data_IF_545954511548
#
_entry.id   IF_545954511548
#
_cell.length_a   1.000
_cell.length_b   1.000
_cell.length_c   1.000
_cell.angle_alpha   90.00
_cell.angle_beta   90.00
_cell.angle_gamma   90.00
#
_symmetry.space_group_name_H-M   'P 1'
#
loop_
_entity.id
_entity.type
_entity.pdbx_description
1 polymer ?
#
# COMPACT_ATOMS: atom_id res chain seq x y z
N UNK A 1 17.44 -35.87 -21.93
CA UNK A 1 17.45 -35.14 -20.35
C UNK A 1 17.62 -33.51 -20.80
N UNK A 2 17.13 -32.59 -20.58
CA UNK A 2 17.39 -31.55 -21.14
C UNK A 2 17.36 -30.52 -19.99
N UNK A 3 18.84 -30.40 -19.88
CA UNK A 3 19.51 -28.90 -19.01
C UNK A 3 19.42 -28.03 -20.22
N UNK A 4 17.45 -27.23 -20.37
CA UNK A 4 17.49 -25.81 -20.48
C UNK A 4 18.54 -24.74 -19.18
N UNK A 5 19.20 -24.58 -20.21
CA UNK A 5 20.42 -23.84 -19.80
C UNK A 5 19.56 -22.79 -18.66
N UNK A 6 19.74 -22.93 -17.70
CA UNK A 6 19.06 -22.19 -16.61
C UNK A 6 19.35 -20.84 -16.75
N UNK A 7 18.25 -19.96 -16.97
CA UNK A 7 18.22 -18.20 -17.50
C UNK A 7 18.92 -17.79 -16.39
N UNK A 8 19.82 -17.23 -16.62
CA UNK A 8 20.23 -16.24 -15.46
C UNK A 8 19.61 -16.07 -14.30
N UNK A 9 19.21 -16.43 -12.87
CA UNK A 9 18.83 -16.42 -12.16
C UNK A 9 18.23 -14.64 -11.62
N UNK A 10 19.02 -13.75 -12.60
CA UNK A 10 18.35 -12.57 -11.91
C UNK A 10 17.58 -11.71 -13.01
N UNK A 11 17.59 -12.54 -13.96
CA UNK A 11 16.35 -12.56 -14.90
C UNK A 11 14.93 -13.62 -14.19
N UNK A 12 15.19 -14.21 -14.24
CA UNK A 12 14.08 -15.07 -13.12
C UNK A 12 13.18 -14.25 -12.21
N UNK A 13 14.03 -13.52 -11.29
CA UNK A 13 13.44 -12.46 -10.32
C UNK A 13 12.77 -11.35 -10.79
N UNK A 14 13.02 -10.93 -12.15
CA UNK A 14 12.43 -10.52 -12.69
C UNK A 14 10.97 -10.26 -13.34
N UNK A 15 11.07 -12.04 -13.62
CA UNK A 15 10.23 -12.35 -14.79
C UNK A 15 9.14 -12.90 -13.56
N UNK A 16 9.63 -13.27 -12.38
CA UNK A 16 8.19 -13.31 -11.26
C UNK A 16 7.75 -11.87 -10.76
N UNK A 17 8.60 -10.81 -10.84
CA UNK A 17 8.28 -9.65 -10.34
C UNK A 17 7.01 -8.77 -11.62
N UNK A 18 7.27 -9.09 -12.75
CA UNK A 18 6.60 -8.93 -13.70
C UNK A 18 4.87 -9.99 -13.48
N UNK A 19 4.93 -11.32 -13.19
CA UNK A 19 3.76 -11.79 -12.77
C UNK A 19 2.90 -12.02 -11.91
N UNK A 20 3.73 -10.81 -10.79
CA UNK A 20 2.78 -10.14 -9.59
C UNK A 20 1.79 -9.18 -9.88
N UNK A 21 2.06 -8.13 -10.59
CA UNK A 21 1.17 -7.02 -11.27
C UNK A 21 2.05 -5.89 -9.97
N UNK A 22 1.09 -5.05 -10.17
CA UNK A 22 1.21 -3.70 -9.04
C UNK A 22 1.09 -3.56 -7.54
N UNK A 23 0.10 -4.40 -7.16
CA UNK A 23 -0.77 -4.61 -5.67
C UNK A 23 -0.14 -5.38 -5.31
N UNK A 24 0.42 -6.55 -5.80
CA UNK A 24 0.68 -8.18 -4.64
C UNK A 24 1.60 -8.09 -4.85
N UNK A 25 2.21 -8.11 -2.92
CA UNK A 25 3.79 -8.74 -2.69
C UNK A 25 4.08 -9.95 -2.63
N UNK A 26 4.87 -10.13 -3.65
CA UNK A 26 5.43 -11.85 -4.04
C UNK A 26 6.39 -12.06 -2.50
N UNK A 27 6.18 -13.69 -2.28
CA UNK A 27 7.40 -14.26 -1.19
C UNK A 27 8.98 -13.41 -1.33
N UNK A 28 9.62 -13.14 -0.56
CA UNK A 28 11.20 -13.02 -0.80
C UNK A 28 11.62 -14.03 -1.27
N UNK A 29 12.36 -14.26 -2.16
CA UNK A 29 13.05 -15.64 -2.37
C UNK A 29 15.03 -15.81 -1.99
N UNK A 30 15.37 -16.09 -0.55
CA UNK A 30 16.95 -15.41 -0.39
C UNK A 30 17.15 -16.48 -0.80
N UNK A 31 16.95 -17.80 -1.75
CA UNK A 31 18.12 -18.55 -2.08
C UNK A 31 18.31 -18.23 -3.57
N UNK A 32 17.36 -17.73 -4.29
CA UNK A 32 17.76 -16.92 -5.78
C UNK A 32 18.79 -15.69 -5.61
N UNK A 33 19.23 -14.66 -4.35
CA UNK A 33 19.99 -13.74 -4.31
C UNK A 33 21.17 -14.72 -4.06
N UNK A 34 20.83 -15.43 -2.97
CA UNK A 34 22.42 -16.42 -3.23
C UNK A 34 22.63 -16.89 -4.39
N UNK A 35 22.07 -17.49 -4.96
CA UNK A 35 22.65 -17.67 -6.48
C UNK A 35 23.36 -17.05 -7.48
N UNK A 36 22.33 -15.64 -7.50
CA UNK A 36 23.35 -14.19 -7.85
C UNK A 36 24.20 -13.57 -7.38
N UNK A 37 24.70 -14.10 -6.21
CA UNK A 37 25.45 -13.85 -5.33
C UNK A 37 26.70 -14.56 -6.07
N UNK A 38 27.03 -15.73 -5.81
CA UNK A 38 27.66 -16.72 -5.99
C UNK A 38 28.53 -16.52 -7.94
N UNK A 39 27.44 -16.51 -8.52
CA UNK A 39 27.45 -16.09 -9.97
C UNK A 39 28.62 -14.50 -9.89
N UNK A 40 27.51 -14.05 -9.33
CA UNK A 40 28.78 -12.33 -9.13
C UNK A 40 30.14 -12.77 -8.31
N UNK A 41 30.44 -13.57 -8.05
CA UNK A 41 31.80 -14.07 -6.96
C UNK A 41 32.46 -14.44 -8.11
N UNK A 42 31.91 -15.14 -8.93
CA UNK A 42 32.75 -16.16 -10.11
C UNK A 42 32.91 -14.91 -10.93
N UNK A 43 32.11 -14.07 -11.12
CA UNK A 43 32.65 -12.97 -11.84
C UNK A 43 33.71 -12.22 -11.79
N UNK A 44 33.84 -11.92 -10.42
CA UNK A 44 35.22 -11.16 -9.66
C UNK A 44 35.99 -11.48 -9.54
N UNK A 45 36.53 -12.79 -9.78
CA UNK A 45 37.07 -14.04 -9.21
C UNK A 45 37.99 -13.94 -10.73
N UNK A 46 37.15 -14.18 -12.07
CA UNK A 46 37.42 -13.92 -13.31
C UNK A 46 38.37 -12.64 -13.40
N UNK A 47 37.37 -11.74 -12.99
CA UNK A 47 38.22 -10.26 -13.47
C UNK A 47 39.53 -10.03 -12.91
N UNK A 48 39.80 -10.80 -11.65
CA UNK A 48 40.96 -10.56 -10.71
C UNK A 48 41.80 -11.06 -11.56
N UNK A 49 41.80 -12.28 -11.71
CA UNK A 49 42.56 -13.62 -12.74
C UNK A 49 42.98 -12.78 -14.20
N UNK A 50 42.23 -11.93 -14.85
CA UNK A 50 42.62 -11.30 -16.02
C UNK A 50 42.99 -10.15 -16.18
N UNK A 51 43.09 -9.46 -14.71
CA UNK A 51 43.51 -8.19 -14.72
C UNK A 51 45.09 -8.09 -15.48
N UNK A 52 46.04 -9.18 -14.79
CA UNK A 52 47.05 -8.83 -15.58
C UNK A 52 47.44 -9.01 -16.92
N UNK A 53 46.67 -9.55 -17.57
CA UNK A 53 46.65 -9.90 -18.72
C UNK A 53 46.23 -8.47 -20.00
N UNK A 54 45.56 -7.81 -19.38
CA UNK A 54 44.55 -6.58 -19.48
C UNK A 54 45.50 -5.07 -20.33
N UNK A 55 45.33 -5.05 -21.68
CA UNK A 55 46.11 -3.98 -22.22
C UNK A 55 47.49 -4.13 -22.23
N UNK A 56 48.00 -5.77 -22.26
CA UNK A 56 49.64 -6.05 -22.47
C UNK A 56 49.24 -5.99 -24.00
N UNK A 57 50.39 -5.26 -24.76
CA UNK A 57 50.43 -5.18 -26.28
C UNK A 57 51.17 -6.58 -26.93
N UNK A 58 51.34 -7.54 -26.30
CA UNK A 58 51.15 -8.75 -26.79
C UNK A 58 50.19 -9.94 -27.18
N UNK A 59 48.92 -9.24 -26.78
CA UNK A 59 47.64 -9.93 -26.20
C UNK A 59 46.55 -9.35 -27.04
N UNK A 60 46.90 -8.83 -28.02
CA UNK A 60 45.66 -8.02 -28.27
C UNK A 60 44.40 -8.54 -28.24
N UNK A 61 43.07 -7.82 -27.60
CA UNK A 61 41.90 -7.48 -27.90
C UNK A 61 41.15 -8.97 -26.65
N UNK A 62 41.20 -10.08 -27.46
CA UNK A 62 40.62 -10.84 -26.31
C UNK A 62 40.24 -11.08 -25.03
N UNK A 63 41.50 -10.43 -24.26
CA UNK A 63 41.01 -10.42 -22.68
C UNK A 63 40.75 -9.53 -22.35
N UNK A 64 40.65 -8.30 -23.00
CA UNK A 64 39.99 -7.15 -23.02
C UNK A 64 38.73 -7.23 -23.08
N UNK A 65 38.04 -8.16 -24.27
CA UNK A 65 36.55 -8.38 -24.09
C UNK A 65 36.13 -9.22 -23.10
N UNK A 66 37.13 -9.99 -23.14
CA UNK A 66 36.74 -11.64 -21.88
C UNK A 66 36.42 -10.50 -20.73
N UNK A 67 37.36 -9.18 -20.00
CA UNK A 67 37.03 -8.79 -18.87
C UNK A 67 35.75 -7.96 -18.82
N UNK A 68 35.65 -7.27 -20.01
CA UNK A 68 34.33 -6.72 -20.62
C UNK A 68 33.07 -7.61 -20.60
N UNK A 69 33.11 -8.53 -21.19
CA UNK A 69 31.92 -9.38 -20.65
C UNK A 69 31.45 -9.74 -19.26
N UNK A 70 32.49 -10.21 -18.48
CA UNK A 70 32.46 -10.17 -16.99
C UNK A 70 31.84 -8.80 -16.27
N UNK A 71 32.59 -7.81 -17.26
CA UNK A 71 31.96 -6.61 -16.60
C UNK A 71 30.22 -5.97 -16.60
N UNK A 72 30.40 -6.50 -17.65
CA UNK A 72 28.81 -5.85 -18.32
C UNK A 72 27.33 -6.60 -17.80
N UNK A 73 28.61 -8.41 -17.27
CA UNK A 73 27.42 -9.09 -16.60
C UNK A 73 27.09 -8.99 -15.35
N UNK A 74 28.42 -8.76 -14.52
CA UNK A 74 28.30 -7.90 -13.36
C UNK A 74 26.96 -6.33 -13.42
N UNK A 75 27.26 -5.61 -14.08
CA UNK A 75 26.44 -4.11 -14.34
C UNK A 75 25.19 -4.79 -14.35
N UNK A 76 24.56 -5.69 -15.53
CA UNK A 76 23.53 -6.43 -15.62
C UNK A 76 23.01 -7.00 -13.93
N UNK A 77 23.44 -7.41 -13.66
CA UNK A 77 23.11 -8.54 -12.76
C UNK A 77 22.41 -7.69 -11.40
N UNK A 78 23.93 -6.68 -10.94
CA UNK A 78 23.42 -5.44 -10.36
C UNK A 78 21.87 -4.34 -10.27
N UNK A 79 21.82 -3.96 -11.68
CA UNK A 79 20.42 -3.39 -12.25
C UNK A 79 19.28 -4.27 -12.01
N UNK A 80 19.20 -5.55 -12.42
CA UNK A 80 17.95 -6.21 -12.23
C UNK A 80 18.16 -6.52 -10.62
N UNK A 81 19.07 -6.62 -10.01
CA UNK A 81 18.34 -6.82 -8.45
C UNK A 81 17.94 -5.28 -8.03
N UNK A 82 18.55 -4.16 -8.39
CA UNK A 82 18.09 -2.83 -7.58
C UNK A 82 16.32 -2.56 -8.16
N UNK A 83 16.51 -3.18 -9.46
CA UNK A 83 15.36 -2.64 -9.77
C UNK A 83 13.96 -4.02 -9.35
N UNK A 84 14.24 -4.95 -8.75
CA UNK A 84 13.68 -6.05 -7.84
C UNK A 84 13.35 -5.40 -6.79
N UNK A 85 14.44 -4.68 -5.97
CA UNK A 85 14.47 -4.51 -4.92
C UNK A 85 13.32 -2.83 -4.56
N UNK A 86 14.04 -1.94 -5.71
CA UNK A 86 13.12 -0.94 -6.00
C UNK A 86 11.61 -1.03 -6.05
N UNK A 87 10.90 -1.72 -6.68
CA UNK A 87 9.56 -2.49 -7.03
C UNK A 87 9.04 -2.98 -6.22
N UNK A 88 9.94 -3.63 -4.79
CA UNK A 88 9.20 -4.56 -3.65
C UNK A 88 9.22 -3.06 -2.56
N UNK A 89 10.10 -2.07 -3.04
CA UNK A 89 9.95 -1.20 -1.60
C UNK A 89 8.78 -0.09 -2.10
N UNK A 90 8.48 0.00 -3.43
CA UNK A 90 7.26 0.82 -3.96
C UNK A 90 5.89 0.55 -3.70
N UNK A 91 6.06 -1.53 -3.67
CA UNK A 91 4.63 -2.09 -3.52
C UNK A 91 4.69 -1.70 -1.79
N UNK A 92 5.39 -1.86 -0.85
CA UNK A 92 5.91 -1.75 0.56
C UNK A 92 4.95 -0.09 1.06
N UNK A 93 5.40 0.87 -0.07
CA UNK A 93 5.19 2.54 0.25
C UNK A 93 3.42 2.38 -0.25
N UNK A 94 3.21 1.33 -1.37
CA UNK A 94 1.83 1.56 -1.61
C UNK A 94 0.79 0.83 -0.65
N UNK A 95 1.35 -0.19 -0.56
CA UNK A 95 0.60 -0.89 1.24
C UNK A 95 0.17 0.30 2.23
N UNK A 96 1.36 0.80 2.63
CA UNK A 96 1.71 1.83 3.65
C UNK A 96 -0.12 3.48 3.53
N UNK A 97 0.31 3.09 2.47
CA UNK A 97 -0.41 4.79 2.06
C UNK A 97 -2.23 3.81 1.42
N UNK A 98 -2.14 2.83 1.90
CA UNK A 98 -4.03 2.00 1.13
C UNK A 98 -4.38 1.15 2.72
N UNK A 99 -3.33 0.92 3.57
CA UNK A 99 -3.95 -0.08 4.86
C UNK A 99 -2.67 0.50 6.13
N UNK A 100 -2.77 1.86 6.04
CA UNK A 100 -1.97 1.87 7.29
C UNK A 100 -0.34 1.55 7.54
N UNK A 101 -0.51 1.46 9.07
CA UNK A 101 0.81 1.34 9.83
C UNK A 101 1.31 -0.14 10.13
N UNK A 102 0.14 -0.93 9.89
CA UNK A 102 -0.35 -2.12 10.46
C UNK A 102 -0.13 -2.99 8.93
N UNK A 103 0.85 -3.81 9.30
CA UNK A 103 1.22 -4.98 8.54
C UNK A 103 -0.11 -6.17 8.35
N UNK A 104 -0.28 -6.68 7.47
CA UNK A 104 -1.23 -8.04 7.83
C UNK A 104 -0.31 -9.26 7.73
N UNK A 105 -0.34 -10.27 8.85
CA UNK A 105 -0.01 -11.49 8.82
C UNK A 105 0.63 -12.00 7.58
N UNK A 106 -0.09 -12.27 6.21
CA UNK A 106 -0.34 -12.77 5.17
C UNK A 106 0.85 -11.78 4.24
N UNK A 107 1.27 -10.28 4.54
CA UNK A 107 2.22 -9.24 3.49
C UNK A 107 3.69 -9.50 5.02
N UNK A 108 3.67 -9.67 6.04
CA UNK A 108 4.88 -9.86 7.25
C UNK A 108 5.48 -11.28 6.66
N UNK A 109 4.74 -12.38 6.06
CA UNK A 109 5.56 -13.46 5.86
C UNK A 109 5.91 -13.21 4.73
N UNK A 110 5.81 -12.52 3.80
CA UNK A 110 6.67 -12.54 2.07
C UNK A 110 7.85 -11.58 2.53
N UNK A 111 7.56 -10.77 3.20
CA UNK A 111 8.39 -9.36 3.04
C UNK A 111 9.90 -10.43 4.02
N UNK A 112 11.26 -9.91 3.40
CA UNK A 112 12.35 -10.00 4.34
C UNK A 112 12.79 -9.14 5.66
N UNK A 113 13.41 -9.37 6.66
CA UNK A 113 13.86 -8.89 7.72
C UNK A 113 14.37 -7.34 7.37
N UNK A 114 15.32 -7.17 6.25
CA UNK A 114 15.39 -6.11 5.60
C UNK A 114 14.13 -5.20 5.07
N UNK A 115 13.12 -5.44 4.23
CA UNK A 115 12.41 -5.00 4.15
C UNK A 115 11.34 -4.25 4.95
N UNK A 116 10.86 -5.13 6.23
CA UNK A 116 10.50 -4.53 7.37
C UNK A 116 11.24 -3.58 8.24
N UNK A 117 12.10 -3.46 8.23
CA UNK A 117 13.02 -2.67 8.70
C UNK A 117 12.75 -1.27 7.97
N UNK A 118 13.24 -1.05 6.80
CA UNK A 118 12.43 -0.46 5.91
C UNK A 118 11.50 0.45 6.08
N UNK A 119 10.25 -0.63 6.19
CA UNK A 119 8.89 -0.24 6.20
C UNK A 119 8.83 0.44 7.58
N UNK A 120 9.40 0.47 8.87
CA UNK A 120 8.74 0.87 10.05
C UNK A 120 9.94 2.01 9.75
N UNK A 121 11.09 2.11 9.33
CA UNK A 121 11.71 3.69 8.96
C UNK A 121 10.63 4.58 7.47
N UNK A 122 9.99 3.53 7.24
CA UNK A 122 9.25 4.95 6.40
C UNK A 122 7.88 5.28 6.74
N UNK A 123 7.61 4.27 7.91
CA UNK A 123 6.46 4.79 8.68
C UNK A 123 6.75 6.22 9.72
N UNK A 124 7.71 5.80 9.64
CA UNK A 124 8.55 6.80 10.91
C UNK A 124 8.56 8.10 9.69
N UNK A 125 9.02 8.24 8.97
CA UNK A 125 8.84 9.40 8.31
C UNK A 125 7.51 9.85 7.98
N UNK A 126 6.57 9.17 7.76
CA UNK A 126 4.96 9.54 7.43
C UNK A 126 4.57 10.27 8.88
N UNK A 127 5.34 9.17 9.86
CA UNK A 127 4.51 9.79 11.11
C UNK A 127 4.94 11.27 11.35
N UNK A 128 6.39 12.30 11.18
CA UNK A 128 6.98 12.94 11.34
C UNK A 128 6.34 14.18 10.83
N UNK A 129 5.79 13.53 9.69
CA UNK A 129 5.12 14.46 7.81
C UNK A 129 3.64 14.68 8.24
N UNK A 130 2.93 13.55 9.27
CA UNK A 130 2.10 13.51 9.61
C UNK A 130 1.56 15.18 10.69
N UNK A 131 2.80 15.13 11.64
CA UNK A 131 2.35 15.60 12.89
C UNK A 131 3.17 16.87 12.25
N UNK A 132 3.88 17.20 11.25
CA UNK A 132 4.29 18.56 10.57
C UNK A 132 2.82 19.22 10.04
N UNK A 133 2.17 18.43 9.27
CA UNK A 133 0.69 18.79 8.72
C UNK A 133 0.04 19.28 9.97
N UNK A 134 -0.61 18.41 10.71
CA UNK A 134 -1.22 18.33 11.99
C UNK A 134 -1.36 19.74 12.72
N UNK A 135 -0.12 20.04 12.82
CA UNK A 135 0.71 20.84 13.86
C UNK A 135 0.24 22.29 12.91
N UNK A 136 0.14 22.17 11.30
CA UNK A 136 0.23 23.65 10.82
C UNK A 136 -1.04 23.47 10.23
N UNK A 137 -2.00 22.55 9.97
CA UNK A 137 -3.37 22.59 9.89
C UNK A 137 -4.59 22.82 11.00
N UNK A 138 -4.14 22.61 11.83
CA UNK A 138 -5.55 22.02 13.32
C UNK A 138 -6.10 20.59 12.85
N UNK A 139 -5.28 19.72 12.13
CA UNK A 139 -5.98 18.37 11.54
C UNK A 139 -6.32 17.71 13.30
N UNK A 140 -7.42 16.84 13.12
CA UNK A 140 -7.83 15.66 14.33
C UNK A 140 -6.29 14.61 13.62
N UNK A 141 -5.49 14.20 15.06
CA UNK A 141 -4.33 13.32 15.24
C UNK A 141 -5.25 12.06 14.73
N UNK A 142 -5.01 12.23 12.92
CA UNK A 142 -5.56 11.18 12.44
C UNK A 142 -4.31 10.29 10.91
N UNK A 143 -3.41 9.45 10.66
CA UNK A 143 -2.94 9.14 9.87
C UNK A 143 -3.36 9.33 8.58
N UNK A 144 -2.85 10.37 7.49
CA UNK A 144 -3.20 10.82 6.69
C UNK A 144 -3.79 9.29 5.23
N UNK A 145 -3.00 8.65 5.86
CA UNK A 145 -2.94 6.85 5.09
C UNK A 145 -4.43 6.51 5.59
N UNK A 146 -4.67 6.72 6.28
CA UNK A 146 -6.11 6.14 6.98
C UNK A 146 -7.37 6.93 6.38
N UNK A 147 -7.53 8.18 6.18
CA UNK A 147 -8.14 8.34 5.75
C UNK A 147 -8.32 8.23 3.80
N UNK A 148 -8.74 6.98 3.26
CA UNK A 148 -9.83 7.28 2.09
C UNK A 148 -10.43 8.41 1.65
N UNK A 149 -10.14 9.72 1.00
CA UNK A 149 -10.51 11.00 1.13
C UNK A 149 -11.29 10.51 -0.64
N UNK A 150 -12.21 9.86 -0.15
CA UNK A 150 -13.55 9.08 -1.12
C UNK A 150 -14.52 8.28 -1.23
N UNK A 151 -14.29 7.50 0.30
CA UNK A 151 -15.40 6.45 0.27
C UNK A 151 -16.40 6.99 1.34
N UNK A 152 -16.04 8.32 2.25
CA UNK A 152 -16.89 8.86 3.54
C UNK A 152 -17.59 9.66 3.56
N UNK A 153 -18.33 10.15 1.95
CA UNK A 153 -19.26 11.16 1.53
C UNK A 153 -20.63 10.46 1.38
N UNK A 154 -20.96 8.89 2.06
CA UNK A 154 -21.70 8.71 2.38
C UNK A 154 -22.56 9.57 3.44
N UNK A 155 -23.26 10.66 3.16
CA UNK A 155 -23.99 11.68 3.77
C UNK A 155 -24.37 11.10 5.16
N UNK A 156 -24.24 11.72 5.64
CA UNK A 156 -24.50 11.61 7.45
C UNK A 156 -26.16 10.95 7.67
N UNK A 157 -27.09 10.93 6.66
CA UNK A 157 -28.11 10.17 6.43
C UNK A 157 -28.72 8.83 5.40
N UNK A 158 -28.93 7.94 6.32
CA UNK A 158 -29.39 6.81 5.53
C UNK A 158 -30.89 7.00 4.89
N UNK A 159 -31.50 5.99 4.08
CA UNK A 159 -32.43 5.69 3.36
C UNK A 159 -32.98 4.81 4.42
N UNK A 160 -34.00 4.76 4.55
CA UNK A 160 -34.49 3.77 5.79
C UNK A 160 -35.72 3.48 5.41
N UNK A 161 -36.17 2.37 5.50
CA UNK A 161 -37.96 2.47 5.48
C UNK A 161 -38.31 2.22 7.14
N UNK A 162 -39.68 2.47 7.32
CA UNK A 162 -40.57 2.85 8.15
C UNK A 162 -41.56 1.64 8.13
N UNK A 163 -41.44 0.74 9.53
CA UNK A 163 -42.95 -0.62 9.22
C UNK A 163 -43.21 -0.23 10.18
N UNK A 164 -43.36 0.82 11.30
CA UNK A 164 -44.28 0.80 12.15
C UNK A 164 -44.18 2.60 12.19
N UNK A 165 -45.47 3.22 12.59
CA UNK A 165 -45.90 4.65 12.63
C UNK A 165 -45.20 5.54 13.90
N UNK A 166 -44.54 6.63 13.83
CA UNK A 166 -44.01 7.10 15.10
C UNK A 166 -43.68 8.36 14.39
N UNK A 167 -43.48 9.17 16.07
CA UNK A 167 -43.04 10.54 16.34
C UNK A 167 -41.71 10.29 16.64
N UNK A 168 -40.67 11.51 15.94
CA UNK A 168 -39.27 11.98 16.50
C UNK A 168 -39.28 13.26 16.60
N UNK A 169 -38.31 13.63 17.27
CA UNK A 169 -38.09 15.27 17.58
C UNK A 169 -36.99 15.25 16.61
N UNK A 170 -36.98 16.36 15.86
CA UNK A 170 -36.05 17.00 14.98
C UNK A 170 -36.22 18.43 15.20
N UNK A 171 -34.39 18.37 15.42
CA UNK A 171 -34.32 20.27 15.44
C UNK A 171 -33.62 20.59 14.19
N UNK A 172 -34.70 21.82 14.75
CA UNK A 172 -35.18 22.89 13.58
C UNK A 172 -34.57 24.65 14.29
N UNK A 173 -33.48 25.10 13.43
CA UNK A 173 -33.34 26.17 13.38
C UNK A 173 -34.22 26.93 13.20
N UNK A 174 -34.14 28.10 14.45
CA UNK A 174 -35.70 29.14 14.12
C UNK A 174 -34.69 30.55 13.81
N UNK A 175 -34.71 31.35 13.53
CA UNK A 175 -34.53 32.75 13.29
C UNK A 175 -35.76 33.66 14.31
N UNK A 176 -35.60 34.22 15.37
CA UNK A 176 -36.23 35.15 15.68
C UNK A 176 -35.39 36.42 16.20
N UNK A 177 -35.95 37.47 16.13
CA UNK A 177 -35.87 38.82 16.87
C UNK A 177 -33.47 38.79 16.96
N UNK A 178 -33.16 38.16 15.50
CA UNK A 178 -32.13 38.22 15.47
C UNK A 178 -30.81 37.04 16.31
N UNK A 179 -31.60 36.32 16.30
CA UNK A 179 -30.93 35.35 17.53
C UNK A 179 -31.48 33.40 16.62
N UNK A 180 -30.19 33.12 16.44
CA UNK A 180 -30.74 31.54 16.21
C UNK A 180 -30.92 30.89 17.44
N UNK A 181 -32.30 30.06 17.35
CA UNK A 181 -33.02 29.15 18.44
C UNK A 181 -32.48 27.91 17.95
N UNK A 182 -32.48 26.97 18.53
CA UNK A 182 -32.65 25.48 17.92
C UNK A 182 -33.94 24.90 19.18
N UNK A 183 -35.18 24.84 18.12
CA UNK A 183 -36.25 24.24 18.46
C UNK A 183 -36.41 22.84 17.96
N UNK A 184 -37.27 22.14 19.11
CA UNK A 184 -37.24 20.64 18.46
C UNK A 184 -39.00 20.18 18.17
N UNK A 185 -39.23 20.02 16.74
CA UNK A 185 -40.44 20.09 16.39
C UNK A 185 -40.87 18.34 16.11
N UNK A 186 -41.70 18.28 16.36
CA UNK A 186 -41.89 16.56 16.42
C UNK A 186 -42.40 16.90 15.11
N UNK A 187 -41.44 15.08 14.07
CA UNK A 187 -41.84 14.78 13.00
C UNK A 187 -42.36 13.69 12.91
N UNK A 188 -43.31 13.45 12.17
CA UNK A 188 -44.49 12.22 11.79
C UNK A 188 -44.29 11.58 11.21
N UNK A 189 -44.12 10.46 11.28
CA UNK A 189 -43.59 9.61 10.13
C UNK A 189 -44.63 8.28 9.78
N UNK A 190 -45.22 7.74 8.62
CA UNK A 190 -46.07 6.67 8.44
C UNK A 190 -45.81 5.59 7.94
N UNK A 191 -45.91 4.13 8.94
CA UNK A 191 -45.88 2.82 8.11
C UNK A 191 -45.86 2.72 6.58
N UNK A 192 -44.30 2.25 6.25
CA UNK A 192 -44.46 1.90 4.45
C UNK A 192 -43.51 3.35 4.07
N UNK A 193 -43.45 4.56 4.47
CA UNK A 193 -43.02 5.09 4.26
C UNK A 193 -41.12 5.17 4.28
N UNK A 194 -40.89 6.25 3.46
CA UNK A 194 -38.96 6.19 3.61
C UNK A 194 -38.58 7.27 3.94
N UNK A 195 -37.64 7.65 4.39
CA UNK A 195 -37.12 8.61 4.86
C UNK A 195 -35.87 8.74 4.88
N UNK A 196 -34.98 10.00 5.72
CA UNK A 196 -33.54 9.71 5.70
C UNK A 196 -33.40 10.00 7.53
N UNK A 197 -32.69 8.83 7.27
CA UNK A 197 -32.12 8.82 9.50
C UNK A 197 -31.14 9.50 9.47
N UNK A 198 -30.44 10.05 10.38
CA UNK A 198 -28.40 9.86 10.89
C UNK A 198 -28.58 8.51 11.23
N UNK A 199 -26.95 8.06 11.65
CA UNK A 199 -26.67 7.31 12.34
C UNK A 199 -27.22 7.07 13.95
N UNK A 200 -26.94 8.46 14.62
CA UNK A 200 -27.07 8.58 15.59
C UNK A 200 -28.84 8.18 15.93
N UNK A 201 -29.78 9.27 14.77
CA UNK A 201 -30.97 9.06 15.20
C UNK A 201 -31.55 7.20 15.01
N UNK A 202 -30.82 6.49 14.26
CA UNK A 202 -30.83 5.10 14.05
C UNK A 202 -30.80 4.38 15.03
N UNK A 203 -29.79 4.55 15.70
CA UNK A 203 -29.15 3.76 17.02
C UNK A 203 -29.86 4.39 18.07
N UNK A 204 -30.87 5.73 18.31
CA UNK A 204 -31.93 5.97 19.54
C UNK A 204 -32.82 5.46 19.71
N UNK A 205 -33.11 4.66 18.61
CA UNK A 205 -34.76 3.75 18.11
C UNK A 205 -34.46 2.63 18.72
N UNK A 206 -33.01 2.09 18.50
CA UNK A 206 -32.21 0.65 19.42
C UNK A 206 -33.13 -0.50 18.44
N UNK A 207 -32.25 -1.80 19.22
CA UNK A 207 -33.01 -2.85 18.20
C UNK A 207 -34.31 -3.17 18.02
N UNK A 208 -35.34 -2.42 18.34
CA UNK A 208 -36.87 -2.53 18.10
C UNK A 208 -36.79 -1.98 16.39
N UNK A 209 -37.67 -3.24 15.80
CA UNK A 209 -37.76 -2.93 14.38
C UNK A 209 -38.74 -2.18 13.63
N UNK A 210 -38.65 -0.77 14.35
CA UNK A 210 -39.55 0.08 13.85
C UNK A 210 -39.23 0.99 12.34
N UNK A 211 -37.80 1.08 12.35
CA UNK A 211 -36.89 1.70 11.15
C UNK A 211 -35.98 1.17 10.58
N UNK A 212 -35.65 0.13 9.36
CA UNK A 212 -34.80 -0.72 8.78
C UNK A 212 -33.98 0.26 7.54
N UNK A 213 -32.86 0.25 7.61
CA UNK A 213 -31.72 1.27 6.82
C UNK A 213 -31.78 0.46 5.74
N UNK A 214 -31.62 0.84 4.10
CA UNK A 214 -31.42 0.41 3.46
C UNK A 214 -30.70 0.26 2.75
N UNK A 215 -29.69 -0.81 3.12
CA UNK A 215 -28.29 -1.16 2.08
C UNK A 215 -28.15 -0.80 0.78
N UNK A 216 -27.07 0.29 0.71
CA UNK A 216 -26.74 0.21 -1.09
C UNK A 216 -25.83 -1.37 -1.31
N UNK A 217 -26.70 -2.48 -2.48
CA UNK A 217 -25.07 -3.49 -2.53
C UNK A 217 -24.89 -2.80 -3.34
#
# INVERSE_FOLDING_TARGET
MGDSIRENPSIDILNELKLAGNNQIISHNENQFDEIAKINLNHIENLQYLKPFISNSSNESQYDVAALVHLLNLQRNKMRVLAYLKKRCDQLKAYRWNHGKELNHEVQSRISKSEEKFFDEYCSILDEYNQSINSKFNLPESDICHQKIGSNNQGNYNLCQIINPGVYSKAVLNFNNGKFETKHEPVFYNSGSFSFFTREQINSFGHNSDIIPIQKT
#
